data_IF_959899530698
#
_entry.id   IF_959899530698
#
_cell.length_a   1.000
_cell.length_b   1.000
_cell.length_c   1.000
_cell.angle_alpha   90.00
_cell.angle_beta   90.00
_cell.angle_gamma   90.00
#
_symmetry.space_group_name_H-M   'P 1'
#
loop_
_entity.id
_entity.type
_entity.pdbx_description
1 polymer ?
#
# COMPACT_ATOMS: atom_id res chain seq x y z
N UNK A 1 24.17 -42.60 -30.34
CA UNK A 1 25.34 -41.53 -30.77
C UNK A 1 24.11 -40.86 -32.05
N UNK A 2 23.18 -39.71 -31.99
CA UNK A 2 23.51 -38.89 -32.62
C UNK A 2 22.59 -38.55 -34.16
N UNK A 3 21.71 -38.19 -34.34
CA UNK A 3 20.83 -36.70 -34.49
C UNK A 3 19.83 -37.19 -36.04
N UNK A 4 18.97 -36.64 -35.85
CA UNK A 4 17.93 -35.77 -37.05
C UNK A 4 18.37 -34.27 -36.63
N UNK A 5 18.66 -32.97 -37.39
CA UNK A 5 18.12 -32.65 -39.05
C UNK A 5 16.46 -32.36 -38.80
N UNK A 6 16.38 -30.68 -39.12
CA UNK A 6 17.06 -29.38 -39.71
C UNK A 6 16.00 -28.83 -39.81
N UNK A 7 15.97 -26.86 -39.86
CA UNK A 7 15.26 -25.62 -40.38
C UNK A 7 13.74 -25.92 -40.75
N UNK A 8 13.34 -25.15 -41.13
CA UNK A 8 13.45 -23.30 -40.78
C UNK A 8 11.77 -22.79 -40.67
N UNK A 9 11.66 -21.73 -40.30
CA UNK A 9 10.55 -20.73 -40.55
C UNK A 9 10.38 -19.12 -39.60
N UNK A 10 10.48 -18.45 -40.44
CA UNK A 10 10.63 -16.83 -39.75
C UNK A 10 8.96 -16.81 -39.16
N UNK A 11 8.58 -15.38 -38.49
CA UNK A 11 7.91 -14.06 -38.21
C UNK A 11 8.74 -14.00 -36.60
N UNK A 12 8.44 -12.21 -37.33
CA UNK A 12 8.74 -11.39 -36.78
C UNK A 12 7.26 -10.80 -35.45
N UNK A 13 7.81 -11.13 -34.31
CA UNK A 13 7.19 -9.91 -33.39
C UNK A 13 7.70 -9.42 -31.90
N UNK A 14 7.90 -7.82 -32.27
CA UNK A 14 7.97 -6.76 -30.85
C UNK A 14 8.41 -7.73 -29.81
N UNK A 15 9.52 -6.70 -29.15
CA UNK A 15 9.89 -7.31 -27.82
C UNK A 15 8.59 -6.25 -26.62
N UNK A 16 7.48 -6.80 -26.59
CA UNK A 16 6.78 -6.25 -25.51
C UNK A 16 6.14 -7.30 -24.83
N UNK A 17 6.59 -6.84 -23.26
CA UNK A 17 6.22 -7.17 -22.34
C UNK A 17 6.38 -8.74 -21.68
N UNK A 18 6.96 -9.33 -21.44
CA UNK A 18 7.55 -10.04 -20.54
C UNK A 18 7.46 -9.96 -19.29
N UNK A 19 7.41 -9.11 -18.54
CA UNK A 19 6.96 -8.83 -17.11
C UNK A 19 5.80 -9.15 -16.32
N UNK A 20 4.88 -10.52 -16.94
CA UNK A 20 3.94 -10.43 -16.38
C UNK A 20 3.83 -11.94 -15.72
N UNK A 21 4.81 -12.65 -15.74
CA UNK A 21 5.55 -13.86 -14.63
C UNK A 21 5.50 -13.48 -13.04
N UNK A 22 4.38 -13.63 -12.50
CA UNK A 22 4.47 -13.79 -11.13
C UNK A 22 5.43 -14.40 -10.67
N UNK A 23 6.49 -13.78 -9.90
CA UNK A 23 7.16 -15.06 -9.42
C UNK A 23 6.66 -16.25 -8.40
N UNK A 24 6.84 -17.33 -9.06
CA UNK A 24 6.44 -18.57 -8.29
C UNK A 24 6.06 -18.97 -6.97
N UNK A 25 5.87 -18.17 -5.76
CA UNK A 25 6.08 -17.72 -4.65
C UNK A 25 4.69 -17.51 -4.19
N UNK A 26 4.10 -17.11 -4.91
CA UNK A 26 2.23 -16.47 -4.56
C UNK A 26 1.39 -16.94 -4.94
N UNK A 27 0.81 -18.29 -4.73
CA UNK A 27 -0.32 -18.32 -4.07
C UNK A 27 -1.09 -17.89 -2.70
N UNK A 28 -1.65 -16.86 -2.46
CA UNK A 28 -1.88 -17.23 -1.33
C UNK A 28 -3.14 -17.48 -1.06
N UNK A 29 -3.95 -18.29 -0.03
CA UNK A 29 -5.26 -18.98 -0.31
C UNK A 29 -6.53 -17.88 0.59
N UNK A 30 -7.13 -17.65 -0.49
CA UNK A 30 -8.47 -16.66 0.02
C UNK A 30 -9.31 -17.47 0.71
N UNK A 31 -9.44 -16.86 1.67
CA UNK A 31 -10.83 -17.54 2.73
C UNK A 31 -12.10 -17.72 2.14
N UNK A 32 -12.86 -16.19 1.25
CA UNK A 32 -13.44 -16.33 0.89
C UNK A 32 -13.69 -15.15 -0.66
N UNK A 33 -14.99 -15.30 -0.92
CA UNK A 33 -15.30 -14.59 -2.42
C UNK A 33 -15.04 -12.90 -2.14
N UNK A 34 -15.45 -12.91 -1.01
CA UNK A 34 -15.31 -11.39 -0.30
C UNK A 34 -14.04 -10.93 -0.28
N UNK A 35 -13.36 -11.63 0.59
CA UNK A 35 -11.64 -11.36 1.17
C UNK A 35 -11.19 -11.46 -0.61
N UNK A 36 -11.21 -12.16 -1.50
CA UNK A 36 -10.95 -11.69 -2.68
C UNK A 36 -11.18 -10.70 -3.48
N UNK A 37 -12.22 -10.33 -3.83
CA UNK A 37 -12.61 -8.76 -4.48
C UNK A 37 -11.96 -8.06 -3.20
N UNK A 38 -12.42 -7.56 -2.27
CA UNK A 38 -11.26 -6.89 -1.32
C UNK A 38 -10.05 -6.41 -1.51
N UNK A 39 -9.23 -7.61 -1.74
CA UNK A 39 -7.78 -7.82 -1.53
C UNK A 39 -7.64 -7.52 -3.48
N UNK A 40 -7.96 -7.91 -4.65
CA UNK A 40 -8.40 -7.36 -5.33
C UNK A 40 -8.30 -5.65 -5.59
N UNK A 41 -9.83 -5.24 -5.07
CA UNK A 41 -10.18 -3.55 -5.13
C UNK A 41 -8.61 -2.96 -4.30
N UNK A 42 -8.16 -3.23 -3.29
CA UNK A 42 -6.91 -3.04 -2.54
C UNK A 42 -5.46 -2.45 -3.37
N UNK A 43 -5.35 -3.71 -4.14
CA UNK A 43 -4.15 -3.83 -4.79
C UNK A 43 -4.46 -2.52 -5.97
N UNK A 44 -5.18 -2.63 -6.45
CA UNK A 44 -5.72 -1.77 -8.25
C UNK A 44 -5.47 -0.34 -7.10
N UNK A 45 -6.29 0.23 -6.02
CA UNK A 45 -6.02 1.63 -5.43
C UNK A 45 -4.52 1.54 -5.11
N UNK A 46 -3.53 0.35 -4.33
CA UNK A 46 -2.29 0.38 -4.05
C UNK A 46 -1.32 0.77 -5.55
N UNK A 47 -1.88 0.29 -6.52
CA UNK A 47 -1.00 0.21 -7.63
C UNK A 47 -1.16 2.05 -8.18
N UNK A 48 -2.06 1.81 -8.17
CA UNK A 48 -2.18 4.01 -8.43
C UNK A 48 -1.82 4.69 -7.22
N UNK A 49 -1.60 4.11 -5.83
CA UNK A 49 -1.12 5.19 -4.88
C UNK A 49 0.51 5.93 -4.90
N UNK A 50 0.74 4.75 -6.33
CA UNK A 50 2.34 5.35 -6.26
C UNK A 50 3.45 4.84 -5.61
N UNK A 51 3.01 4.65 -4.02
CA UNK A 51 3.99 4.25 -2.51
C UNK A 51 3.57 2.35 -2.88
N UNK A 52 3.08 1.87 -3.59
CA UNK A 52 3.42 0.40 -3.84
C UNK A 52 4.78 -0.06 -4.61
N UNK A 53 5.40 -1.08 -4.24
CA UNK A 53 6.56 -1.80 -4.48
C UNK A 53 6.28 -3.28 -4.66
N UNK A 54 5.38 -3.71 -4.75
CA UNK A 54 4.74 -5.18 -4.95
C UNK A 54 5.79 -6.34 -4.14
N UNK A 55 6.44 -6.81 -4.75
CA UNK A 55 6.85 -7.76 -5.19
C UNK A 55 8.60 -7.34 -4.01
N UNK A 56 8.63 -6.48 -3.66
CA UNK A 56 10.27 -6.28 -2.64
C UNK A 56 10.20 -7.11 -1.61
N UNK A 57 11.42 -7.66 -1.03
CA UNK A 57 11.75 -8.59 0.12
C UNK A 57 11.62 -7.48 1.40
N UNK A 58 11.89 -8.14 2.72
CA UNK A 58 12.24 -7.17 3.55
C UNK A 58 13.43 -6.81 3.36
N UNK A 59 14.81 -7.15 3.01
CA UNK A 59 15.72 -6.66 2.74
C UNK A 59 16.11 -5.72 2.00
N UNK A 60 15.48 -5.63 0.65
CA UNK A 60 14.94 -4.92 -0.60
C UNK A 60 14.61 -3.37 0.27
N UNK A 61 13.53 -3.66 0.62
CA UNK A 61 12.70 -2.29 1.30
C UNK A 61 13.46 -1.78 2.52
N UNK A 62 14.29 -2.67 3.58
CA UNK A 62 15.39 -1.99 4.19
C UNK A 62 16.39 -0.96 3.85
N UNK A 63 16.90 -1.33 2.13
CA UNK A 63 18.26 -1.05 1.58
C UNK A 63 17.61 0.16 0.67
N UNK A 64 16.30 0.74 0.39
CA UNK A 64 15.51 1.27 0.00
C UNK A 64 15.57 2.62 1.02
N UNK A 65 14.74 2.17 2.26
CA UNK A 65 14.54 2.92 3.24
C UNK A 65 15.80 3.66 3.82
N UNK A 66 16.96 2.73 3.43
CA UNK A 66 18.15 3.28 4.85
C UNK A 66 18.41 4.49 4.72
N UNK A 67 18.40 5.12 3.13
CA UNK A 67 19.01 6.07 2.82
C UNK A 67 18.02 7.40 2.60
N UNK A 68 16.82 7.20 3.36
CA UNK A 68 15.59 7.91 3.76
C UNK A 68 15.45 8.90 4.27
N UNK A 69 14.68 9.56 4.18
CA UNK A 69 14.59 10.32 6.18
C UNK A 69 13.70 9.59 7.26
N UNK A 70 13.42 9.53 7.96
CA UNK A 70 12.62 9.05 9.21
C UNK A 70 11.94 9.40 8.91
N UNK A 71 10.30 8.30 9.66
CA UNK A 71 8.96 8.44 8.58
C UNK A 71 8.81 8.21 7.04
N UNK A 72 9.43 8.02 6.34
CA UNK A 72 9.47 7.36 4.61
C UNK A 72 8.66 5.99 4.70
N UNK A 73 8.01 5.76 4.41
CA UNK A 73 7.08 4.50 4.23
C UNK A 73 6.82 4.11 2.83
N UNK A 74 6.87 2.87 2.71
CA UNK A 74 6.17 2.12 1.55
C UNK A 74 5.33 1.13 1.83
N UNK A 75 4.55 0.30 1.15
CA UNK A 75 3.80 -0.61 0.71
C UNK A 75 4.44 -1.93 0.01
N UNK A 76 4.06 -2.75 0.55
CA UNK A 76 4.88 -4.16 -0.58
C UNK A 76 4.19 -5.33 -0.25
N UNK A 77 4.51 -6.64 -0.93
CA UNK A 77 3.66 -8.02 -0.25
C UNK A 77 4.25 -8.46 0.38
N UNK A 78 3.52 -8.86 1.78
CA UNK A 78 4.61 -9.89 2.88
C UNK A 78 4.69 -11.18 2.01
N UNK A 79 5.77 -11.15 2.49
CA UNK A 79 6.52 -12.54 2.24
C UNK A 79 6.18 -13.92 3.22
N UNK A 80 5.81 -13.30 4.10
CA UNK A 80 4.81 -14.68 4.63
C UNK A 80 3.54 -14.84 4.14
N UNK A 81 3.17 -16.07 3.98
CA UNK A 81 1.82 -16.43 3.34
C UNK A 81 0.84 -16.34 3.95
N UNK A 82 0.59 -15.76 5.27
CA UNK A 82 -0.50 -15.66 6.28
C UNK A 82 -0.65 -14.07 5.72
N UNK A 83 -0.32 -13.48 5.40
CA UNK A 83 -0.42 -11.85 5.33
C UNK A 83 -0.44 -11.25 3.91
N UNK A 84 -1.01 -10.97 3.25
CA UNK A 84 -0.72 -10.07 2.01
C UNK A 84 -0.25 -8.90 1.49
N UNK A 85 -0.19 -7.92 2.45
CA UNK A 85 0.46 -6.36 2.51
C UNK A 85 1.48 -6.36 3.90
N UNK A 86 2.67 -5.60 3.81
CA UNK A 86 3.72 -5.51 4.85
C UNK A 86 3.66 -3.65 4.48
N UNK A 87 3.64 -3.18 5.54
CA UNK A 87 4.26 -1.70 5.36
C UNK A 87 5.40 -1.68 6.25
N UNK A 88 6.54 -0.95 5.45
CA UNK A 88 7.63 -1.09 5.84
C UNK A 88 8.14 0.67 5.79
N UNK A 89 8.65 0.87 6.86
CA UNK A 89 8.84 2.03 7.66
C UNK A 89 10.48 2.50 8.14
N UNK A 90 10.85 3.92 7.69
CA UNK A 90 12.11 4.12 8.64
C UNK A 90 12.24 4.69 9.59
N UNK A 91 12.30 4.46 10.80
CA UNK A 91 12.21 5.01 11.85
C UNK A 91 13.96 4.89 12.32
N UNK A 92 13.87 6.22 13.41
CA UNK A 92 15.50 6.32 14.37
C UNK A 92 16.24 4.87 14.48
N UNK A 93 15.25 3.50 15.18
CA UNK A 93 15.96 2.29 15.23
C UNK A 93 16.50 1.59 13.66
N UNK A 94 16.33 2.33 12.70
CA UNK A 94 16.29 1.50 11.20
C UNK A 94 15.14 1.27 11.01
N UNK A 95 14.93 -0.09 10.13
CA UNK A 95 13.91 0.03 9.05
C UNK A 95 12.95 -1.30 9.76
N UNK A 96 11.69 -0.74 9.71
CA UNK A 96 10.58 -1.99 10.92
C UNK A 96 9.50 -2.03 9.74
N UNK A 97 8.85 -3.04 9.72
CA UNK A 97 8.58 -4.06 9.03
C UNK A 97 6.95 -4.20 9.86
N UNK A 98 5.40 -3.76 9.45
CA UNK A 98 4.36 -3.45 10.07
C UNK A 98 4.09 -4.89 9.27
N UNK A 99 3.05 -5.92 9.70
CA UNK A 99 2.33 -6.63 8.62
C UNK A 99 0.48 -6.08 8.98
N UNK A 100 0.25 -6.32 7.22
CA UNK A 100 -1.37 -5.67 7.70
C UNK A 100 -2.43 -7.12 7.60
N UNK A 101 -2.88 -7.43 8.54
CA UNK A 101 -3.67 -8.30 8.81
C UNK A 101 -5.17 -7.85 8.13
N UNK A 102 -5.92 -9.11 7.44
CA UNK A 102 -7.14 -9.04 7.09
C UNK A 102 -8.20 -10.12 7.61
N UNK A 103 -9.43 -9.82 8.45
CA UNK A 103 -10.29 -10.57 8.76
C UNK A 103 -11.09 -10.88 7.68
N UNK A 104 -10.81 -11.02 6.50
CA UNK A 104 -11.87 -11.09 5.52
C UNK A 104 -13.32 -9.97 4.68
N UNK A 105 -13.46 -9.06 5.87
CA UNK A 105 -13.72 -7.82 5.03
C UNK A 105 -13.48 -6.63 5.61
N UNK A 106 -12.05 -6.44 6.29
CA UNK A 106 -11.30 -5.34 6.49
C UNK A 106 -9.78 -5.56 6.55
N UNK A 107 -8.95 -4.91 6.76
CA UNK A 107 -7.83 -4.61 7.44
C UNK A 107 -7.36 -3.91 8.64
N UNK A 108 -6.10 -4.38 8.91
CA UNK A 108 -5.68 -3.72 10.13
C UNK A 108 -4.28 -3.81 10.27
N UNK A 109 -3.45 -3.04 11.75
CA UNK A 109 -2.10 -3.57 11.65
C UNK A 109 -2.01 -4.61 12.35
N UNK A 110 -0.95 -5.11 12.31
CA UNK A 110 -0.90 -6.06 13.78
C UNK A 110 -0.51 -5.56 14.34
N UNK A 111 -1.10 -5.69 16.00
CA UNK A 111 -0.44 -5.21 17.30
C UNK A 111 0.06 -5.86 17.91
N UNK A 112 0.61 -5.34 19.29
CA UNK A 112 1.52 -6.37 20.24
C UNK A 112 -0.27 -6.96 21.12
N UNK A 113 -0.37 -8.40 21.69
CA UNK A 113 -1.31 -8.83 22.59
C UNK A 113 -1.30 -8.39 23.64
N UNK A 114 -0.15 -7.59 24.28
CA UNK A 114 -0.19 -6.68 25.53
C UNK A 114 -0.93 -5.22 25.82
N UNK A 115 -1.64 -4.92 23.78
CA UNK A 115 -2.19 -3.87 23.41
C UNK A 115 -3.23 -3.86 23.60
N UNK A 116 -3.85 -2.78 24.77
CA UNK A 116 -5.64 -3.02 25.44
C UNK A 116 -6.38 -2.34 24.49
N UNK A 117 -5.73 -1.44 23.01
CA UNK A 117 -6.67 -1.07 22.25
C UNK A 117 -7.35 -1.36 21.57
N UNK A 118 -8.42 -1.35 21.09
CA UNK A 118 -8.79 -1.59 20.14
C UNK A 118 -8.56 -1.02 18.63
N UNK A 119 -8.17 -2.08 17.56
CA UNK A 119 -7.54 -1.94 16.49
C UNK A 119 -8.40 -1.52 15.65
N UNK A 120 -7.83 -0.34 14.88
CA UNK A 120 -8.87 0.27 14.20
C UNK A 120 -9.54 -0.38 12.73
N UNK A 121 -10.28 -0.88 12.22
CA UNK A 121 -10.44 -1.73 10.98
C UNK A 121 -11.07 -0.38 9.77
N UNK A 122 -9.90 -1.15 8.54
CA UNK A 122 -10.31 -0.22 7.48
C UNK A 122 -11.30 -1.54 6.14
N UNK A 123 -11.96 -1.15 5.53
CA UNK A 123 -11.95 -1.20 4.11
C UNK A 123 -10.86 -1.26 2.83
N UNK A 124 -10.49 -0.38 3.66
CA UNK A 124 -8.92 0.07 2.47
C UNK A 124 -7.35 -0.18 3.08
N UNK A 125 -6.21 -0.46 2.46
CA UNK A 125 -5.16 -0.69 3.10
C UNK A 125 -4.62 1.54 2.85
N UNK A 126 -5.19 2.33 2.49
CA UNK A 126 -4.27 3.23 2.03
C UNK A 126 -5.03 4.01 2.96
N UNK A 127 -6.66 3.69 3.81
CA UNK A 127 -6.97 4.52 4.85
C UNK A 127 -6.81 3.94 5.79
N UNK A 128 -6.45 2.97 6.02
CA UNK A 128 -5.29 2.35 6.70
C UNK A 128 -4.19 3.21 7.32
N UNK A 129 -3.15 3.32 6.34
CA UNK A 129 -2.08 4.01 5.93
C UNK A 129 -2.59 5.64 6.63
N UNK A 130 -3.71 6.10 5.91
CA UNK A 130 -4.37 7.84 6.23
C UNK A 130 -4.68 8.11 7.49
N UNK A 131 -5.30 6.84 8.56
CA UNK A 131 -5.34 6.83 9.54
C UNK A 131 -4.26 7.08 10.80
N UNK A 132 -3.05 6.11 10.27
CA UNK A 132 -1.67 6.17 11.12
C UNK A 132 -1.09 7.63 10.31
N UNK A 133 -1.07 7.97 9.49
CA UNK A 133 -0.62 9.47 9.14
C UNK A 133 -0.57 10.80 10.16
N UNK A 134 0.39 11.48 10.21
CA UNK A 134 -0.63 12.82 11.44
C UNK A 134 -0.93 13.68 10.31
N UNK A 135 -2.26 14.44 10.79
CA UNK A 135 -3.19 15.02 9.70
C UNK A 135 -1.76 16.27 9.29
N UNK A 136 -2.06 16.21 7.89
CA UNK A 136 -1.43 17.83 7.19
C UNK A 136 -2.21 18.71 7.75
N UNK A 137 -1.95 19.69 8.38
CA UNK A 137 -2.22 21.07 9.35
C UNK A 137 -1.97 21.32 10.43
N UNK A 138 -1.21 22.05 11.04
CA UNK A 138 -0.60 22.86 12.15
C UNK A 138 -1.70 22.35 13.29
N UNK A 139 -1.16 21.69 14.14
CA UNK A 139 -1.70 21.27 15.74
C UNK A 139 -2.53 22.30 15.98
N UNK A 140 -3.95 21.72 15.73
CA UNK A 140 -4.72 21.98 16.40
C UNK A 140 -4.82 21.78 18.35
N UNK A 141 -4.33 23.14 19.20
CA UNK A 141 -4.19 22.87 20.15
C UNK A 141 -5.43 21.97 20.96
N UNK A 142 -5.60 20.55 21.40
CA UNK A 142 -6.47 20.29 22.31
C UNK A 142 -6.96 18.59 21.26
N UNK A 143 -6.87 18.14 20.15
CA UNK A 143 -6.49 17.05 20.16
C UNK A 143 -5.87 15.87 20.71
N UNK A 144 -6.05 15.29 21.23
CA UNK A 144 -4.97 14.16 21.74
C UNK A 144 -4.37 13.31 20.60
N UNK A 145 -3.05 13.51 20.44
CA UNK A 145 -2.26 12.99 19.32
C UNK A 145 -2.36 11.56 19.59
N UNK A 146 -3.07 10.68 19.01
CA UNK A 146 -2.96 9.32 19.13
C UNK A 146 -1.34 8.96 18.52
N UNK A 147 -0.93 8.47 19.29
CA UNK A 147 0.85 7.76 19.22
C UNK A 147 0.75 6.72 19.03
N UNK A 148 1.04 6.11 18.13
CA UNK A 148 1.27 4.70 17.91
C UNK A 148 3.10 3.97 17.99
N UNK A 149 2.82 3.35 18.45
CA UNK A 149 4.04 2.80 19.13
C UNK A 149 4.46 1.73 18.60
N UNK A 150 5.67 1.10 17.58
CA UNK A 150 5.51 -0.12 17.17
C UNK A 150 6.77 -0.78 18.59
N UNK A 151 6.73 -2.35 19.02
CA UNK A 151 7.07 -2.74 19.97
C UNK A 151 8.05 -3.75 19.50
N UNK A 152 9.57 -3.62 19.83
CA UNK A 152 10.89 -4.36 18.94
C UNK A 152 11.98 -4.43 20.56
N UNK A 153 11.98 -5.77 20.58
CA UNK A 153 12.61 -5.66 21.40
C UNK A 153 13.24 -5.32 22.72
N UNK A 154 11.80 -4.97 23.26
CA UNK A 154 11.74 -4.30 24.14
C UNK A 154 11.40 -2.57 24.47
N UNK A 155 11.99 -2.01 23.23
CA UNK A 155 11.69 -0.57 23.19
C UNK A 155 10.39 -0.04 22.44
N UNK A 156 9.84 0.55 23.03
CA UNK A 156 8.73 1.56 22.27
C UNK A 156 9.07 2.63 21.47
N UNK A 157 9.33 2.18 19.66
CA UNK A 157 9.70 3.04 18.90
C UNK A 157 8.12 4.02 18.43
N UNK A 158 8.13 5.11 18.14
CA UNK A 158 6.83 6.20 17.59
C UNK A 158 6.99 5.22 16.47
N UNK A 159 5.61 5.13 15.89
CA UNK A 159 5.00 4.85 14.59
C UNK A 159 4.67 6.42 13.75
N UNK A 160 5.68 7.09 12.93
CA UNK A 160 5.23 7.79 12.40
C UNK A 160 5.61 7.49 11.00
N UNK A 161 4.23 8.32 10.29
CA UNK A 161 4.29 7.43 8.84
C UNK A 161 3.77 9.12 8.16
N UNK A 162 5.24 9.95 7.65
CA UNK A 162 5.46 10.92 7.29
C UNK A 162 4.96 11.32 5.39
N UNK A 163 5.46 10.29 5.06
CA UNK A 163 6.12 10.37 3.43
C UNK A 163 5.98 9.37 2.79
N UNK A 164 5.40 9.05 1.70
CA UNK A 164 5.29 7.85 1.04
C UNK A 164 7.01 7.68 -0.02
N UNK A 165 7.72 6.73 -0.10
CA UNK A 165 8.67 6.23 -1.01
C UNK A 165 7.88 5.74 -2.17
N UNK A 166 7.60 6.96 -3.50
CA UNK A 166 7.20 6.91 -4.33
C UNK A 166 7.91 5.61 -5.81
N UNK A 167 7.00 4.95 -6.05
CA UNK A 167 7.73 3.99 -7.18
C UNK A 167 7.49 4.83 -8.96
N UNK A 168 6.46 5.29 -8.87
CA UNK A 168 6.01 5.88 -10.34
C UNK A 168 5.46 7.50 -10.07
N UNK A 169 5.35 7.81 -10.90
CA UNK A 169 4.96 9.36 -10.92
C UNK A 169 3.77 9.29 -11.46
N UNK A 170 2.61 9.76 -10.37
CA UNK A 170 1.34 9.74 -10.48
C UNK A 170 0.79 10.53 -12.00
N UNK A 171 -0.01 10.23 -12.83
CA UNK A 171 -0.59 11.49 -13.67
C UNK A 171 -1.13 12.49 -12.98
N UNK A 172 -1.32 13.87 -14.09
CA UNK A 172 -2.03 15.21 -13.11
C UNK A 172 -3.38 14.49 -13.13
N UNK A 173 -3.93 13.67 -13.73
CA UNK A 173 -5.49 13.11 -13.45
C UNK A 173 -5.38 13.08 -11.93
N UNK A 174 -4.49 12.15 -11.64
CA UNK A 174 -4.54 10.90 -10.39
C UNK A 174 -4.34 12.29 -9.42
N UNK A 175 -3.33 13.21 -9.44
CA UNK A 175 -2.77 14.02 -8.68
C UNK A 175 -4.07 14.95 -8.20
N UNK A 176 -4.76 15.33 -9.37
CA UNK A 176 -6.10 15.99 -8.99
C UNK A 176 -7.58 15.51 -7.96
N UNK A 177 -7.62 14.20 -8.79
CA UNK A 177 -8.23 13.27 -7.74
C UNK A 177 -8.04 12.71 -6.38
N UNK A 178 -6.45 12.79 -6.18
CA UNK A 178 -5.96 13.11 -4.63
C UNK A 178 -6.52 14.27 -4.08
N UNK A 179 -6.36 15.45 -4.86
CA UNK A 179 -6.12 16.61 -4.37
C UNK A 179 -7.46 16.77 -4.06
N UNK A 180 -8.95 16.63 -4.64
CA UNK A 180 -10.05 16.62 -4.55
C UNK A 180 -10.83 15.77 -3.87
N UNK A 181 -10.34 14.61 -3.71
CA UNK A 181 -10.57 13.54 -2.61
C UNK A 181 -10.64 14.15 -0.82
N UNK A 182 -8.59 15.08 -1.01
CA UNK A 182 -8.40 15.41 0.15
C UNK A 182 -9.68 16.54 0.86
N UNK A 183 -10.00 17.53 0.06
CA UNK A 183 -10.67 18.22 0.65
C UNK A 183 -12.31 18.13 0.85
N UNK A 184 -12.41 18.11 2.40
CA UNK A 184 -14.25 17.44 2.60
C UNK A 184 -14.86 18.63 2.28
N UNK A 185 -14.56 19.97 2.38
CA UNK A 185 -15.46 20.96 1.93
C UNK A 185 -16.34 21.32 0.69
N UNK A 186 -15.76 20.47 -0.26
CA UNK A 186 -16.10 20.22 -1.62
C UNK A 186 -16.95 18.89 -2.14
N UNK A 187 -17.63 18.26 -0.98
CA UNK A 187 -18.27 17.49 -1.00
C UNK A 187 -19.91 17.76 -1.59
N UNK A 188 -20.21 19.22 -1.58
CA UNK A 188 -21.46 19.83 -2.48
C UNK A 188 -21.14 20.33 -4.08
N UNK A 189 -20.29 20.10 -4.25
CA UNK A 189 -19.92 20.65 -5.77
C UNK A 189 -19.53 19.36 -6.37
N UNK A 190 -19.06 18.30 -5.69
CA UNK A 190 -18.67 17.22 -6.45
C UNK A 190 -20.13 16.40 -6.99
N UNK A 191 -21.02 16.39 -6.29
CA UNK A 191 -22.37 16.41 -6.77
C UNK A 191 -22.97 16.78 -8.06
N UNK A 192 -22.50 18.06 -8.34
CA UNK A 192 -22.43 18.88 -9.89
C UNK A 192 -21.45 18.19 -10.89
N UNK A 193 -20.86 17.60 -10.34
CA UNK A 193 -19.66 17.07 -11.74
C UNK A 193 -20.17 15.81 -12.56
N UNK A 194 -19.72 15.86 -13.92
CA UNK A 194 -20.29 15.03 -14.93
C UNK A 194 -20.14 13.09 -14.33
N UNK A 195 -20.76 12.38 -14.78
CA UNK A 195 -21.17 11.17 -14.30
C UNK A 195 -19.51 10.22 -14.45
N UNK A 196 -18.85 10.43 -15.73
CA UNK A 196 -17.57 9.75 -15.71
C UNK A 196 -16.86 10.60 -14.37
N UNK A 197 -16.38 11.60 -14.38
CA UNK A 197 -15.78 12.22 -13.31
C UNK A 197 -15.86 11.87 -11.46
N UNK A 198 -17.18 11.58 -11.39
CA UNK A 198 -17.55 10.62 -10.02
C UNK A 198 -17.32 9.71 -10.12
N UNK A 199 -17.18 9.03 -11.22
CA UNK A 199 -16.90 7.29 -10.67
C UNK A 199 -15.27 7.34 -10.46
N UNK A 200 -14.92 8.72 -11.71
CA UNK A 200 -13.40 8.39 -11.25
C UNK A 200 -12.91 8.78 -9.94
N UNK A 201 -13.31 9.54 -9.09
CA UNK A 201 -12.96 10.34 -7.95
C UNK A 201 -13.24 8.96 -7.21
N UNK A 202 -14.69 7.73 -7.10
CA UNK A 202 -15.21 7.09 -6.32
C UNK A 202 -14.03 5.51 -6.55
N UNK A 203 -13.44 5.36 -7.47
CA UNK A 203 -12.41 4.37 -7.85
C UNK A 203 -11.13 4.60 -6.88
N UNK A 204 -10.64 5.82 -6.29
CA UNK A 204 -9.83 6.02 -5.56
C UNK A 204 -10.22 6.98 -4.40
N UNK A 205 -10.68 6.55 -3.62
CA UNK A 205 -11.26 7.65 -2.18
C UNK A 205 -10.54 8.07 -1.36
N UNK A 206 -9.25 7.80 -1.58
CA UNK A 206 -8.17 8.25 -0.50
C UNK A 206 -7.41 9.50 -0.86
N UNK A 207 -6.87 10.65 -0.14
CA UNK A 207 -6.03 11.36 -0.39
C UNK A 207 -4.73 11.26 -0.65
N UNK A 208 -4.20 10.25 -0.29
CA UNK A 208 -2.57 9.92 -0.57
C UNK A 208 -2.38 9.09 -1.65
#
# INVERSE_FOLDING_TARGET
>A
MVTHSKFDSAMSSSPFDASMRLPPHRYKTFSSKVQYQLILTAVRKLQESGFYWGAVSGKEANSLLSAEPEGTFLVRDSSDHRHFFTLSVKTASGTKNLRVQCDGTAFFLQTDPKSTQAVPRFDCVLKLIHHYMPPKGGSSPGVPRSTYFIHSGGEKIPLELLKPLSTSMSSLQHLCRKTVNGHLDISSRRDQLPHPLKEFLQEYDSPI
#
